data_IF_339370569486
#
_entry.id   IF_339370569486
#
_cell.length_a   1.000
_cell.length_b   1.000
_cell.length_c   1.000
_cell.angle_alpha   90.00
_cell.angle_beta   90.00
_cell.angle_gamma   90.00
#
_symmetry.space_group_name_H-M   'P 1'
#
loop_
_entity.id
_entity.type
_entity.pdbx_description
1 polymer ?
#
# COMPACT_ATOMS: atom_id res chain seq x y z
N UNK A 1 -60.46 -1.98 61.95
CA UNK A 1 -59.67 -2.24 62.41
C UNK A 1 -58.16 -1.84 61.55
N UNK A 2 -57.54 -0.75 62.48
CA UNK A 2 -57.34 -0.30 63.59
C UNK A 2 -56.28 -1.33 64.10
N UNK A 3 -55.14 -1.12 64.33
CA UNK A 3 -54.45 0.27 65.42
C UNK A 3 -52.84 -0.27 64.97
N UNK A 4 -52.24 1.55 65.08
CA UNK A 4 -50.76 1.59 66.07
C UNK A 4 -49.83 1.04 65.34
N UNK A 5 -48.28 2.03 65.11
CA UNK A 5 -48.44 3.30 65.92
C UNK A 5 -46.80 2.57 66.74
N UNK A 6 -45.89 3.15 65.80
CA UNK A 6 -44.20 3.58 66.42
C UNK A 6 -43.38 3.67 66.29
N UNK A 7 -42.43 5.17 66.39
CA UNK A 7 -41.29 5.58 65.88
C UNK A 7 -41.11 6.15 67.28
N UNK A 8 -39.92 6.41 67.67
CA UNK A 8 -38.45 6.36 67.02
C UNK A 8 -37.67 6.53 68.43
N UNK A 9 -36.68 6.03 68.64
CA UNK A 9 -35.30 6.01 69.51
C UNK A 9 -34.23 6.70 69.45
N UNK A 10 -34.24 8.21 69.52
CA UNK A 10 -32.70 9.07 69.24
C UNK A 10 -31.62 9.38 70.83
N UNK A 11 -30.52 9.50 70.70
CA UNK A 11 -30.09 10.28 71.94
C UNK A 11 -28.85 9.41 72.27
N UNK A 12 -27.20 9.83 72.80
CA UNK A 12 -26.42 11.01 72.60
C UNK A 12 -25.45 11.11 71.86
N UNK A 13 -24.78 12.44 71.68
CA UNK A 13 -23.35 12.48 71.37
C UNK A 13 -22.90 13.28 72.97
N UNK A 14 -21.49 12.40 73.24
CA UNK A 14 -20.36 12.72 74.08
C UNK A 14 -19.25 12.46 73.93
N UNK A 15 -18.64 13.31 74.16
CA UNK A 15 -16.94 14.19 73.66
C UNK A 15 -15.94 13.89 74.91
N UNK A 16 -14.73 14.36 74.45
CA UNK A 16 -13.71 14.46 75.09
C UNK A 16 -12.28 13.86 75.85
N UNK A 17 -11.58 14.27 75.59
CA UNK A 17 -9.82 14.20 76.11
C UNK A 17 -9.34 13.06 75.98
N UNK A 18 -8.15 13.60 75.56
CA UNK A 18 -6.51 13.91 75.79
C UNK A 18 -5.90 12.63 76.85
N UNK A 19 -5.20 11.47 76.28
CA UNK A 19 -3.81 11.71 76.80
C UNK A 19 -2.46 11.49 76.41
N UNK A 20 -1.25 12.52 77.23
CA UNK A 20 0.05 12.00 76.89
C UNK A 20 0.97 11.44 76.50
N UNK A 21 2.02 11.53 76.06
CA UNK A 21 3.05 10.43 76.07
C UNK A 21 3.78 9.61 76.98
N UNK A 22 5.18 8.79 76.66
CA UNK A 22 6.30 9.46 76.60
C UNK A 22 7.11 9.43 75.69
N UNK A 23 8.02 10.22 75.71
CA UNK A 23 9.44 10.04 75.29
C UNK A 23 10.06 9.03 75.33
N UNK A 24 11.24 8.74 74.18
CA UNK A 24 12.52 8.14 74.15
C UNK A 24 13.29 8.52 73.22
N UNK A 25 14.71 9.53 73.29
CA UNK A 25 15.22 9.53 72.48
C UNK A 25 16.51 8.51 72.16
N UNK A 26 16.58 8.28 70.51
CA UNK A 26 17.92 7.83 70.55
C UNK A 26 18.18 8.29 69.56
N UNK A 27 19.59 9.29 69.42
CA UNK A 27 20.53 9.65 68.26
C UNK A 27 20.93 8.91 67.23
N UNK A 28 20.67 9.14 65.76
CA UNK A 28 20.94 8.87 64.60
C UNK A 28 21.68 9.69 63.70
N UNK A 29 22.59 9.99 63.46
CA UNK A 29 23.52 11.14 62.90
C UNK A 29 23.39 10.93 61.71
N UNK A 30 23.20 12.40 61.60
CA UNK A 30 22.51 13.24 60.48
C UNK A 30 23.70 12.81 58.80
N UNK A 31 23.06 12.15 58.18
CA UNK A 31 23.50 11.76 56.85
C UNK A 31 22.76 12.42 56.01
N UNK A 32 22.99 13.92 55.63
CA UNK A 32 22.09 14.30 54.72
C UNK A 32 22.06 14.09 53.28
N UNK A 33 20.40 13.95 52.96
CA UNK A 33 20.52 12.94 51.28
C UNK A 33 20.24 14.17 50.84
N UNK A 34 21.65 13.65 49.74
CA UNK A 34 21.43 14.74 48.59
C UNK A 34 20.58 14.98 47.97
N UNK A 35 19.40 16.13 48.96
CA UNK A 35 18.31 16.93 47.90
C UNK A 35 19.12 17.60 46.52
N UNK A 36 19.35 16.72 45.60
CA UNK A 36 19.66 17.42 44.40
C UNK A 36 19.04 16.58 43.23
N UNK A 37 18.65 15.74 43.30
CA UNK A 37 18.01 14.85 41.75
C UNK A 37 16.63 14.96 42.29
N UNK A 38 16.13 15.59 41.90
CA UNK A 38 14.14 15.95 41.40
C UNK A 38 14.33 15.19 40.30
N UNK A 39 13.74 13.87 40.52
CA UNK A 39 13.28 13.25 39.26
C UNK A 39 12.23 13.94 39.12
N UNK A 40 12.76 15.06 38.03
CA UNK A 40 11.45 15.67 37.20
C UNK A 40 10.34 14.14 36.79
N UNK A 41 9.24 13.97 36.82
CA UNK A 41 8.63 13.10 36.54
C UNK A 41 8.65 13.20 34.79
N UNK A 42 9.44 12.06 34.26
CA UNK A 42 9.33 12.40 32.62
C UNK A 42 7.86 12.31 32.32
N UNK A 43 7.65 13.86 31.60
CA UNK A 43 6.33 13.78 31.09
C UNK A 43 5.99 13.12 30.32
N UNK A 44 4.91 12.35 30.39
CA UNK A 44 4.20 11.02 29.31
C UNK A 44 4.81 11.35 28.12
N UNK A 45 5.25 10.15 27.37
CA UNK A 45 5.78 10.61 25.74
C UNK A 45 4.35 10.73 24.81
N UNK A 46 3.53 10.06 25.25
CA UNK A 46 1.89 9.82 24.71
C UNK A 46 1.00 11.17 24.73
N UNK A 47 0.83 11.06 23.69
CA UNK A 47 -0.38 12.66 23.50
C UNK A 47 -1.39 12.16 24.70
N UNK A 48 -2.01 13.24 24.90
CA UNK A 48 -3.13 12.74 26.28
C UNK A 48 -4.47 13.82 25.51
N UNK A 49 -5.54 13.21 24.94
CA UNK A 49 -6.65 13.82 25.02
C UNK A 49 -8.23 13.74 25.49
N UNK A 50 -8.87 14.41 26.60
CA UNK A 50 -9.60 14.04 27.45
C UNK A 50 -11.21 14.20 26.44
N UNK A 51 -11.98 12.97 27.10
CA UNK A 51 -13.71 13.01 26.43
C UNK A 51 -14.43 14.40 25.95
N UNK A 52 -14.02 15.53 27.45
CA UNK A 52 -14.98 16.77 26.72
C UNK A 52 -14.14 17.68 25.72
N UNK A 53 -12.96 17.47 25.54
CA UNK A 53 -11.79 18.15 24.39
C UNK A 53 -12.49 17.43 23.09
N UNK A 54 -12.21 15.96 23.09
CA UNK A 54 -12.74 15.51 22.05
C UNK A 54 -14.07 15.46 21.37
N UNK A 55 -15.08 15.61 22.47
CA UNK A 55 -16.54 16.20 21.93
C UNK A 55 -16.27 17.78 21.58
N UNK A 56 -15.68 18.20 21.58
CA UNK A 56 -15.60 20.04 22.15
C UNK A 56 -15.32 20.23 20.72
N UNK A 57 -14.34 19.80 19.79
CA UNK A 57 -13.18 19.94 18.54
C UNK A 57 -14.19 19.12 17.70
N UNK A 58 -14.72 19.51 17.02
CA UNK A 58 -15.28 18.68 15.83
C UNK A 58 -14.01 19.22 14.84
N UNK A 59 -13.34 20.00 14.94
CA UNK A 59 -12.85 20.15 13.44
C UNK A 59 -11.43 19.28 13.84
N UNK A 60 -11.06 18.76 14.88
CA UNK A 60 -9.95 17.80 14.92
C UNK A 60 -10.28 16.88 14.32
N UNK A 61 -11.66 16.21 14.35
CA UNK A 61 -11.55 15.41 13.28
C UNK A 61 -11.19 15.50 12.05
N UNK A 62 -11.69 16.61 11.31
CA UNK A 62 -11.38 16.91 10.32
C UNK A 62 -10.00 16.84 9.73
N UNK A 63 -9.25 17.70 10.47
CA UNK A 63 -7.96 18.06 10.82
C UNK A 63 -7.08 16.93 10.43
N UNK A 64 -7.44 15.95 11.40
CA UNK A 64 -6.90 14.35 11.13
C UNK A 64 -7.50 13.62 10.30
N UNK A 65 -8.22 13.41 9.82
CA UNK A 65 -8.93 12.99 8.10
C UNK A 65 -7.96 13.75 7.06
N UNK A 66 -8.11 14.79 7.05
CA UNK A 66 -7.26 15.89 6.39
C UNK A 66 -6.08 15.72 6.31
N UNK A 67 -5.38 15.08 7.33
CA UNK A 67 -3.76 15.20 7.52
C UNK A 67 -3.06 13.66 6.83
N UNK A 68 -4.41 12.47 7.00
CA UNK A 68 -3.90 11.27 5.91
C UNK A 68 -3.91 11.75 4.49
N UNK A 69 -5.45 12.06 3.80
CA UNK A 69 -5.24 13.13 2.44
C UNK A 69 -4.21 13.59 2.11
N UNK A 70 -3.62 14.32 2.90
CA UNK A 70 -2.58 15.07 2.61
C UNK A 70 -0.94 14.48 2.30
N UNK A 71 -1.08 13.78 3.90
CA UNK A 71 0.20 12.42 3.56
C UNK A 71 0.03 11.74 2.02
N UNK A 72 -1.08 11.81 1.58
CA UNK A 72 -1.11 10.45 0.45
C UNK A 72 -0.91 11.48 -1.25
N UNK A 73 -1.29 12.91 -0.95
CA UNK A 73 -0.64 13.77 -2.06
C UNK A 73 0.59 14.01 -1.71
N UNK A 74 1.38 14.40 -0.85
CA UNK A 74 2.93 14.44 -0.40
C UNK A 74 3.70 12.82 -0.95
N UNK A 75 2.91 11.98 -0.52
CA UNK A 75 3.73 10.43 -0.81
C UNK A 75 3.50 10.49 -2.17
N UNK A 76 2.38 10.71 -2.85
CA UNK A 76 2.51 10.86 -4.93
C UNK A 76 3.01 11.99 -5.33
N UNK A 77 3.54 13.13 -4.63
CA UNK A 77 4.27 14.02 -5.73
C UNK A 77 5.64 13.42 -5.09
N UNK A 78 6.29 12.95 -4.26
CA UNK A 78 7.58 12.77 -3.43
C UNK A 78 7.79 11.35 -4.36
N UNK A 79 6.98 10.65 -4.84
CA UNK A 79 7.22 9.17 -5.67
C UNK A 79 7.32 9.65 -7.11
N UNK A 80 6.30 10.80 -8.11
CA UNK A 80 6.71 11.74 -8.78
C UNK A 80 8.10 11.93 -9.16
N UNK A 81 8.44 12.80 -7.96
CA UNK A 81 10.00 13.22 -7.97
C UNK A 81 10.90 12.12 -7.83
N UNK A 82 10.66 11.07 -7.30
CA UNK A 82 12.00 10.44 -7.20
C UNK A 82 11.55 8.48 -8.18
N UNK A 83 10.83 8.66 -9.30
CA UNK A 83 10.46 7.93 -10.44
C UNK A 83 11.68 7.77 -10.96
N UNK A 84 12.16 8.80 -11.51
CA UNK A 84 13.61 9.16 -12.21
C UNK A 84 14.82 8.42 -11.38
N UNK A 85 14.51 8.55 -10.57
CA UNK A 85 15.76 7.74 -9.27
C UNK A 85 16.52 6.07 -9.18
N UNK A 86 14.95 5.50 -9.20
CA UNK A 86 14.94 3.83 -9.13
C UNK A 86 13.97 3.50 -10.29
N UNK A 87 14.47 2.59 -10.83
CA UNK A 87 13.68 1.51 -11.40
C UNK A 87 12.43 1.01 -10.84
N UNK A 88 12.88 0.71 -9.69
CA UNK A 88 11.56 0.22 -8.53
C UNK A 88 10.28 1.24 -8.31
N UNK A 89 10.88 2.52 -8.52
CA UNK A 89 9.95 3.54 -8.60
C UNK A 89 9.22 4.23 -9.86
N UNK A 90 9.80 3.51 -11.21
CA UNK A 90 9.17 3.91 -12.42
C UNK A 90 8.27 3.33 -12.42
N UNK A 91 7.12 4.29 -13.44
CA UNK A 91 5.76 3.82 -13.20
C UNK A 91 5.91 2.84 -14.22
N UNK A 92 6.08 2.12 -14.87
CA UNK A 92 5.65 0.46 -15.59
C UNK A 92 5.75 -0.22 -14.16
N UNK A 93 6.86 -0.03 -13.28
CA UNK A 93 7.04 -1.29 -12.63
C UNK A 93 6.14 -0.78 -10.70
N UNK A 94 5.93 0.09 -10.84
CA UNK A 94 5.90 0.46 -8.82
C UNK A 94 3.81 0.14 -9.34
N UNK A 95 3.66 -0.80 -7.61
CA UNK A 95 2.45 -0.98 -8.09
C UNK A 95 1.32 0.33 -7.97
N UNK A 96 -0.04 0.00 -8.78
CA UNK A 96 -1.07 0.96 -8.63
C UNK A 96 -1.33 1.41 -7.46
N UNK A 97 -1.68 0.45 -6.40
CA UNK A 97 -2.22 0.55 -4.83
C UNK A 97 -1.14 0.54 -4.58
N UNK A 98 0.63 0.71 -4.38
CA UNK A 98 1.27 1.08 -3.99
C UNK A 98 1.69 2.27 -2.78
N UNK A 99 1.13 3.44 -2.85
CA UNK A 99 1.58 4.61 -2.70
C UNK A 99 0.31 4.00 -0.99
N UNK A 100 -0.86 3.57 -1.32
CA UNK A 100 -1.72 3.07 0.07
C UNK A 100 -1.48 2.58 0.43
N UNK A 101 -0.65 1.34 0.59
CA UNK A 101 0.21 0.27 1.10
C UNK A 101 1.43 0.73 1.79
N UNK A 102 1.91 1.74 1.28
CA UNK A 102 2.69 2.35 1.94
C UNK A 102 2.69 2.99 3.26
N UNK A 103 0.94 3.92 3.05
CA UNK A 103 0.94 4.91 4.00
C UNK A 103 0.09 4.20 5.34
N UNK A 104 -0.74 2.74 4.76
CA UNK A 104 -0.99 1.81 5.67
C UNK A 104 -0.01 1.07 6.15
N UNK A 105 1.17 0.67 5.55
CA UNK A 105 2.31 0.48 6.42
C UNK A 105 2.68 1.38 7.54
N UNK A 106 3.03 2.56 7.44
CA UNK A 106 2.95 3.46 8.28
C UNK A 106 2.45 3.91 9.27
N UNK A 107 0.38 3.60 9.25
CA UNK A 107 -0.19 3.38 10.00
C UNK A 107 0.18 2.27 10.90
N UNK A 108 0.02 0.78 10.41
CA UNK A 108 0.45 0.52 11.17
C UNK A 108 1.81 -0.04 12.49
N UNK A 109 2.65 0.85 11.95
CA UNK A 109 3.95 1.27 12.21
C UNK A 109 3.58 2.10 13.30
N UNK A 110 3.16 3.31 13.19
CA UNK A 110 2.69 3.83 14.41
C UNK A 110 1.59 3.24 15.32
N UNK A 111 0.85 2.95 15.20
CA UNK A 111 -0.06 1.74 15.92
C UNK A 111 0.20 0.88 16.76
N UNK A 112 1.15 0.14 15.91
CA UNK A 112 2.09 -0.99 16.68
C UNK A 112 2.97 -0.65 17.99
N UNK A 113 3.68 0.48 17.62
CA UNK A 113 4.41 1.34 18.77
C UNK A 113 3.68 2.18 19.93
N UNK A 114 2.71 2.78 19.43
CA UNK A 114 1.82 3.52 20.29
C UNK A 114 0.62 2.96 21.29
N UNK A 115 0.54 1.34 20.90
CA UNK A 115 -0.61 0.58 21.61
C UNK A 115 0.51 0.29 22.43
N UNK A 116 1.36 -0.46 22.23
CA UNK A 116 2.95 -1.08 23.29
C UNK A 116 3.18 -0.04 24.24
N UNK A 117 3.34 1.12 23.98
CA UNK A 117 3.51 2.02 25.03
C UNK A 117 2.25 2.74 25.89
N UNK A 118 1.12 2.34 25.56
CA UNK A 118 0.13 2.27 26.10
C UNK A 118 -0.19 1.38 27.15
N UNK A 119 -0.17 0.14 26.50
CA UNK A 119 -0.03 -0.76 27.27
C UNK A 119 1.18 -1.51 28.32
N UNK A 120 2.23 -0.91 27.89
CA UNK A 120 3.56 -0.32 28.74
C UNK A 120 3.68 0.60 29.85
N UNK A 121 2.97 0.87 29.62
CA UNK A 121 2.62 2.59 30.81
C UNK A 121 1.45 2.54 31.75
N UNK A 122 0.88 1.67 31.49
CA UNK A 122 -0.36 1.14 32.53
C UNK A 122 0.04 0.34 33.67
N UNK A 123 1.19 -0.46 34.06
CA UNK A 123 1.36 -1.15 34.51
C UNK A 123 2.41 -0.28 35.64
N UNK A 124 2.43 1.15 35.35
CA UNK A 124 3.70 1.44 36.15
C UNK A 124 2.72 3.24 37.05
N UNK A 125 1.87 3.26 36.93
CA UNK A 125 0.86 4.40 37.43
C UNK A 125 0.14 4.36 38.49
N UNK A 126 -0.53 2.71 38.45
CA UNK A 126 -1.30 2.37 39.92
C UNK A 126 -1.44 1.50 40.61
N UNK A 127 0.45 1.23 40.89
CA UNK A 127 0.39 -0.14 42.12
C UNK A 127 0.39 0.70 43.73
N UNK A 128 -0.86 1.50 44.09
CA UNK A 128 -1.20 2.10 44.94
C UNK A 128 -2.40 1.23 45.62
N UNK A 129 -3.22 0.35 45.17
CA UNK A 129 -3.98 -0.72 46.24
C UNK A 129 -3.86 -2.04 45.84
N UNK A 130 -3.61 -3.06 46.83
CA UNK A 130 -3.25 -4.39 46.63
C UNK A 130 -4.24 -5.53 46.16
N UNK A 131 -4.66 -5.03 45.41
CA UNK A 131 -5.76 -6.01 44.56
C UNK A 131 -5.04 -6.19 43.33
N UNK A 132 -4.72 -7.91 43.07
CA UNK A 132 -4.41 -8.28 41.98
C UNK A 132 -4.95 -7.85 40.49
N UNK A 133 -4.47 -6.63 39.82
CA UNK A 133 -4.36 -5.84 38.71
C UNK A 133 -4.13 -7.03 37.42
N UNK A 134 -5.41 -7.05 36.67
CA UNK A 134 -5.44 -8.02 35.30
C UNK A 134 -4.74 -7.03 34.66
N UNK A 135 -3.80 -6.95 34.48
CA UNK A 135 -3.47 -6.46 32.92
C UNK A 135 -3.70 -5.50 31.75
N UNK A 136 -5.00 -6.80 31.75
CA UNK A 136 -6.13 -6.07 30.80
C UNK A 136 -7.38 -6.06 30.92
N UNK A 137 -7.86 -4.63 31.74
CA UNK A 137 -9.06 -3.87 32.32
C UNK A 137 -9.89 -4.12 30.93
N UNK A 138 -10.40 -5.46 30.61
CA UNK A 138 -11.39 -5.00 29.33
C UNK A 138 -12.91 -4.19 29.80
N UNK A 139 -13.93 -3.53 28.90
CA UNK A 139 -14.54 -2.94 28.56
C UNK A 139 -14.30 -1.55 29.78
N UNK A 140 -13.36 -0.74 30.08
CA UNK A 140 -13.12 0.05 30.92
C UNK A 140 -13.54 1.30 29.86
N UNK A 141 -13.27 2.34 30.52
CA UNK A 141 -13.74 3.63 29.56
C UNK A 141 -12.55 3.83 28.87
N UNK A 142 -12.15 4.59 27.77
CA UNK A 142 -11.32 5.08 26.73
C UNK A 142 -10.35 6.06 28.03
N UNK A 143 -9.16 5.75 27.98
CA UNK A 143 -8.46 6.55 28.58
C UNK A 143 -7.80 8.02 28.10
N UNK A 144 -7.10 8.66 28.54
CA UNK A 144 -6.63 10.10 27.95
C UNK A 144 -5.30 9.77 26.84
N UNK A 145 -4.85 8.79 27.38
CA UNK A 145 -3.10 8.48 25.73
C UNK A 145 -3.75 7.71 24.79
N UNK A 146 -5.07 6.82 25.60
CA UNK A 146 -5.48 5.89 24.14
C UNK A 146 -6.41 6.45 23.12
N UNK A 147 -7.57 7.57 23.67
CA UNK A 147 -7.90 8.64 22.56
C UNK A 147 -7.91 8.96 21.13
N UNK A 148 -6.17 9.77 21.68
CA UNK A 148 -5.32 10.29 20.54
C UNK A 148 -5.08 8.87 19.54
N UNK A 149 -4.59 7.95 20.28
CA UNK A 149 -4.40 6.57 19.05
C UNK A 149 -5.49 5.91 17.99
N UNK A 150 -6.55 6.22 19.07
CA UNK A 150 -8.14 5.93 18.25
C UNK A 150 -8.53 6.61 17.28
N UNK A 151 -8.32 8.21 17.36
CA UNK A 151 -8.78 8.87 16.79
C UNK A 151 -8.15 9.08 15.29
N UNK A 152 -6.35 8.51 15.29
CA UNK A 152 -5.85 8.81 14.53
C UNK A 152 -5.98 7.16 14.01
N UNK A 153 -5.89 5.84 14.16
CA UNK A 153 -6.97 5.26 13.69
C UNK A 153 -7.73 5.44 12.61
N UNK A 154 -9.11 5.79 13.85
CA UNK A 154 -10.23 6.22 12.73
C UNK A 154 -10.30 7.16 11.43
N UNK A 155 -9.28 8.05 11.87
CA UNK A 155 -9.04 8.87 10.75
C UNK A 155 -8.27 8.34 9.22
N UNK A 156 -7.39 7.09 9.81
CA UNK A 156 -6.88 6.37 8.20
C UNK A 156 -7.82 5.47 7.91
N UNK A 157 -8.93 4.59 8.85
CA UNK A 157 -10.04 3.80 8.25
C UNK A 157 -10.72 4.66 7.37
N UNK A 158 -11.38 5.80 7.93
CA UNK A 158 -12.25 7.04 6.87
C UNK A 158 -11.19 7.12 5.54
N UNK A 159 -10.11 7.53 5.48
CA UNK A 159 -8.95 8.03 4.46
C UNK A 159 -9.10 7.00 3.58
N UNK A 160 -9.05 5.34 4.34
CA UNK A 160 -8.80 3.68 3.32
C UNK A 160 -10.05 3.63 2.50
N UNK A 161 -10.94 3.79 3.62
CA UNK A 161 -12.26 3.65 2.92
C UNK A 161 -12.58 4.63 1.91
N UNK A 162 -12.28 5.65 1.85
CA UNK A 162 -12.75 6.31 0.44
C UNK A 162 -11.62 5.85 -0.29
N UNK A 163 -10.58 5.72 0.00
CA UNK A 163 -9.84 5.56 -1.06
C UNK A 163 -10.10 3.75 -2.08
N UNK A 164 -10.75 3.09 -1.07
CA UNK A 164 -10.60 1.93 -1.40
C UNK A 164 -12.26 1.70 -2.50
N UNK A 165 -12.93 3.19 -1.88
CA UNK A 165 -14.33 3.17 -2.63
C UNK A 165 -14.03 3.95 -4.08
N UNK A 166 -13.20 4.73 -4.13
CA UNK A 166 -12.57 5.49 -5.46
C UNK A 166 -11.98 4.01 -6.08
N UNK A 167 -11.62 2.76 -5.85
CA UNK A 167 -10.75 1.94 -6.55
C UNK A 167 -11.58 0.64 -6.67
N UNK A 168 -12.90 0.72 -6.57
CA UNK A 168 -14.37 -0.07 -6.65
C UNK A 168 -13.50 -1.57 -5.97
N UNK A 169 -13.29 -1.36 -5.16
CA UNK A 169 -12.95 -2.37 -3.94
C UNK A 169 -13.56 -3.03 -2.86
N UNK A 170 -15.11 -3.32 -3.48
CA UNK A 170 -15.96 -3.62 -2.09
C UNK A 170 -15.83 -4.30 -1.19
N UNK A 171 -15.40 -5.32 -1.46
CA UNK A 171 -14.67 -6.16 -0.54
C UNK A 171 -13.92 -5.84 0.80
N UNK A 172 -13.04 -4.78 0.27
CA UNK A 172 -12.11 -4.33 1.19
C UNK A 172 -13.03 -3.10 2.01
N UNK A 173 -13.67 -2.76 1.41
CA UNK A 173 -14.39 -1.26 1.79
C UNK A 173 -15.37 -2.10 2.74
N UNK A 174 -16.29 -2.60 2.82
CA UNK A 174 -16.72 -3.59 3.97
C UNK A 174 -16.09 -3.74 4.94
N UNK A 175 -15.01 -4.06 4.51
CA UNK A 175 -13.81 -5.09 6.19
C UNK A 175 -13.38 -3.40 6.81
N UNK A 176 -13.30 -2.31 5.90
CA UNK A 176 -13.08 -1.26 6.65
C UNK A 176 -14.17 -0.41 7.48
N UNK A 177 -15.07 -0.56 6.34
CA UNK A 177 -16.73 -0.28 7.29
C UNK A 177 -16.83 -0.49 8.93
N UNK A 178 -17.05 -2.12 8.48
CA UNK A 178 -16.98 -2.89 9.97
C UNK A 178 -16.09 -2.25 10.81
N UNK A 179 -14.86 -2.28 10.56
CA UNK A 179 -13.58 -1.58 11.21
C UNK A 179 -14.21 -0.16 12.00
N UNK A 180 -14.75 0.73 10.69
CA UNK A 180 -14.74 1.94 10.97
C UNK A 180 -16.28 2.48 12.46
N UNK A 181 -17.02 1.48 12.30
CA UNK A 181 -18.38 0.87 12.59
C UNK A 181 -17.94 1.43 14.56
N UNK A 182 -16.77 0.02 14.62
CA UNK A 182 -16.48 -0.53 15.25
C UNK A 182 -15.91 0.67 16.30
N UNK A 183 -14.67 0.82 15.70
CA UNK A 183 -14.20 2.23 16.62
C UNK A 183 -15.11 3.02 16.80
N UNK A 184 -16.24 3.99 15.85
CA UNK A 184 -16.98 4.63 16.38
C UNK A 184 -17.66 4.47 17.28
N UNK A 185 -18.26 3.86 17.91
CA UNK A 185 -19.05 2.75 18.61
C UNK A 185 -18.12 3.24 19.99
N UNK A 186 -16.87 1.96 20.03
CA UNK A 186 -16.21 2.69 21.53
C UNK A 186 -16.07 3.91 21.57
N UNK A 187 -15.60 4.94 20.82
CA UNK A 187 -15.41 6.52 21.13
C UNK A 187 -16.71 7.05 21.55
N UNK A 188 -17.65 6.82 21.02
CA UNK A 188 -19.21 7.39 21.59
C UNK A 188 -19.38 7.22 22.43
N UNK A 189 -19.70 5.58 22.28
CA UNK A 189 -19.90 4.93 24.03
C UNK A 189 -19.19 4.98 25.03
N UNK A 190 -17.61 5.75 24.70
CA UNK A 190 -16.52 5.81 25.86
C UNK A 190 -16.33 4.68 27.03
N UNK A 191 -16.06 3.67 26.09
CA UNK A 191 -16.08 1.91 26.71
C UNK A 191 -15.59 1.18 25.87
N UNK A 192 -14.37 0.46 26.47
CA UNK A 192 -14.01 -0.92 25.91
C UNK A 192 -12.29 -0.15 25.25
N UNK A 193 -11.95 0.83 25.92
CA UNK A 193 -10.89 1.51 25.05
C UNK A 193 -9.67 0.11 24.66
N UNK A 194 -9.11 -0.45 26.26
CA UNK A 194 -8.27 -1.81 26.00
C UNK A 194 -8.82 -2.55 24.86
N UNK A 195 -9.66 -3.03 24.97
CA UNK A 195 -10.03 -3.70 23.94
C UNK A 195 -9.95 -3.59 22.47
N UNK A 196 -10.01 -2.49 22.18
CA UNK A 196 -10.00 -1.62 20.65
C UNK A 196 -8.45 -1.54 20.40
N UNK A 197 -7.73 -1.35 21.55
CA UNK A 197 -5.90 -0.97 21.64
C UNK A 197 -5.47 -2.32 21.22
N UNK A 198 -5.87 -3.65 21.82
CA UNK A 198 -5.10 -4.69 21.75
C UNK A 198 -5.98 -5.62 20.53
N UNK A 199 -7.42 -4.92 20.25
CA UNK A 199 -7.50 -5.42 18.81
C UNK A 199 -7.09 -5.00 17.63
N UNK A 200 -6.75 -3.52 17.54
CA UNK A 200 -5.69 -2.92 16.85
C UNK A 200 -4.20 -3.56 16.86
N UNK A 201 -3.54 -3.50 17.96
CA UNK A 201 -2.11 -4.24 17.96
C UNK A 201 -2.21 -5.44 17.25
N UNK A 202 -3.18 -6.47 17.72
CA UNK A 202 -2.83 -7.83 17.26
C UNK A 202 -3.42 -7.32 15.49
N UNK A 203 -4.52 -6.75 15.05
CA UNK A 203 -4.85 -6.82 13.59
C UNK A 203 -3.67 -6.08 12.67
N UNK A 204 -3.06 -5.24 13.61
CA UNK A 204 -1.98 -4.40 12.53
C UNK A 204 -0.50 -4.91 12.92
N UNK A 205 -0.43 -5.91 13.64
CA UNK A 205 1.30 -6.81 13.56
C UNK A 205 1.61 -7.31 12.56
N UNK A 206 0.92 -7.96 11.76
CA UNK A 206 0.77 -8.56 10.53
C UNK A 206 0.46 -7.48 9.68
N UNK A 207 0.39 -6.14 9.56
CA UNK A 207 0.22 -5.27 8.25
C UNK A 207 1.67 -5.22 7.54
N UNK A 208 2.87 -5.00 8.09
CA UNK A 208 3.88 -4.36 7.37
C UNK A 208 4.83 -4.98 6.55
N UNK A 209 4.33 -6.61 7.07
CA UNK A 209 5.10 -7.87 6.36
C UNK A 209 3.75 -8.20 5.06
N UNK A 210 3.09 -7.69 5.66
CA UNK A 210 1.86 -8.23 4.39
C UNK A 210 2.04 -7.21 3.25
N UNK A 211 1.96 -6.25 3.07
CA UNK A 211 2.59 -4.86 2.54
C UNK A 211 4.22 -5.22 1.48
N UNK A 212 4.86 -5.69 2.43
CA UNK A 212 6.34 -5.88 1.77
C UNK A 212 5.80 -6.74 0.94
N UNK A 213 5.55 -8.20 1.51
CA UNK A 213 4.92 -9.31 0.25
C UNK A 213 3.96 -8.80 -0.78
N UNK A 214 3.08 -8.30 -0.53
CA UNK A 214 2.58 -7.25 -2.14
C UNK A 214 3.57 -6.69 -2.78
N UNK A 215 4.46 -5.48 -2.44
CA UNK A 215 5.31 -5.42 -3.26
C UNK A 215 6.48 -6.53 -3.92
N UNK A 216 6.82 -7.33 -3.45
CA UNK A 216 7.80 -8.38 -3.57
C UNK A 216 6.92 -9.12 -4.54
N UNK A 217 6.15 -9.50 -4.26
CA UNK A 217 5.18 -10.61 -5.36
C UNK A 217 4.96 -9.64 -6.25
N UNK A 218 4.32 -8.39 -6.68
CA UNK A 218 4.51 -7.44 -7.72
C UNK A 218 5.74 -6.80 -8.72
N UNK A 219 6.50 -6.92 -8.02
CA UNK A 219 7.97 -6.71 -8.30
C UNK A 219 8.56 -8.28 -9.32
N UNK A 220 8.49 -8.93 -8.93
CA UNK A 220 8.76 -10.50 -9.19
C UNK A 220 8.14 -10.91 -10.19
N UNK A 221 6.59 -10.32 -10.38
CA UNK A 221 5.70 -10.76 -11.73
C UNK A 221 5.66 -9.74 -12.78
N UNK A 222 6.56 -8.38 -12.35
CA UNK A 222 6.58 -7.43 -13.15
C UNK A 222 7.85 -7.81 -13.98
N UNK A 223 8.61 -8.10 -13.18
CA UNK A 223 10.24 -8.42 -13.99
C UNK A 223 9.76 -10.04 -14.74
N UNK A 224 9.23 -10.37 -14.53
CA UNK A 224 8.77 -11.78 -15.60
C UNK A 224 8.25 -11.56 -16.76
N UNK A 225 7.00 -10.16 -16.18
CA UNK A 225 6.06 -10.03 -17.45
C UNK A 225 7.02 -9.41 -18.54
N UNK A 226 8.10 -8.12 -17.87
CA UNK A 226 8.90 -7.40 -19.01
C UNK A 226 9.56 -8.19 -19.67
N UNK A 227 10.32 -9.10 -19.38
CA UNK A 227 11.39 -10.28 -20.01
C UNK A 227 10.65 -10.45 -20.87
N UNK A 228 9.31 -11.18 -20.66
CA UNK A 228 8.83 -12.21 -21.54
C UNK A 228 8.85 -10.71 -22.98
N UNK A 229 8.03 -9.81 -22.66
CA UNK A 229 7.35 -8.86 -24.13
C UNK A 229 8.80 -8.36 -24.44
N UNK A 230 9.42 -8.45 -24.39
CA UNK A 230 11.25 -8.21 -24.88
C UNK A 230 12.31 -9.22 -25.45
N UNK A 231 11.84 -10.57 -25.07
CA UNK A 231 11.86 -11.64 -25.70
C UNK A 231 11.17 -12.08 -27.42
N UNK A 232 10.20 -11.53 -27.02
CA UNK A 232 9.14 -11.67 -28.64
C UNK A 232 9.43 -10.44 -29.12
N UNK A 233 9.16 -9.13 -29.26
CA UNK A 233 10.23 -7.89 -29.69
C UNK A 233 11.44 -8.31 -30.01
N UNK A 234 12.43 -8.82 -29.77
CA UNK A 234 13.82 -9.34 -30.26
C UNK A 234 13.73 -10.55 -31.15
N UNK A 235 12.91 -11.30 -31.16
CA UNK A 235 12.75 -12.21 -31.68
C UNK A 235 11.72 -11.59 -33.33
N UNK A 236 10.44 -11.00 -33.37
CA UNK A 236 10.26 -10.24 -34.37
C UNK A 236 10.89 -9.30 -35.28
N UNK A 237 12.35 -8.45 -34.40
CA UNK A 237 13.13 -7.68 -34.70
C UNK A 237 13.72 -8.04 -35.67
N UNK A 238 14.78 -10.03 -35.70
CA UNK A 238 15.36 -10.68 -36.18
C UNK A 238 14.28 -11.09 -37.50
N UNK A 239 13.42 -11.76 -37.18
CA UNK A 239 12.71 -12.11 -38.31
C UNK A 239 12.80 -11.32 -39.56
N UNK A 240 12.23 -9.95 -39.02
CA UNK A 240 12.04 -8.69 -39.70
C UNK A 240 13.42 -7.98 -40.27
N UNK A 241 14.03 -8.14 -39.99
CA UNK A 241 15.60 -8.25 -40.38
C UNK A 241 16.16 -9.36 -41.24
N UNK A 242 16.00 -10.31 -41.11
CA UNK A 242 15.95 -11.44 -42.25
C UNK A 242 14.94 -11.22 -43.60
N UNK A 243 13.89 -10.63 -43.84
CA UNK A 243 13.22 -10.89 -44.51
C UNK A 243 13.59 -10.04 -45.95
N UNK A 244 14.61 -8.98 -45.55
CA UNK A 244 14.75 -7.86 -46.68
C UNK A 244 16.23 -8.68 -47.26
N UNK A 245 16.88 -9.47 -45.80
CA UNK A 245 18.17 -10.18 -46.73
C UNK A 245 17.64 -11.39 -47.42
N UNK A 246 17.15 -11.93 -47.19
CA UNK A 246 16.93 -12.93 -48.46
C UNK A 246 15.73 -12.49 -49.45
N UNK A 247 14.96 -11.50 -49.59
CA UNK A 247 14.67 -10.87 -50.73
C UNK A 247 15.77 -10.28 -51.59
N UNK A 248 16.44 -9.90 -51.22
CA UNK A 248 18.00 -9.09 -52.08
C UNK A 248 18.68 -10.15 -52.11
N UNK A 249 19.34 -11.08 -51.68
CA UNK A 249 19.74 -12.34 -52.13
C UNK A 249 18.35 -13.16 -53.59
N UNK A 250 17.51 -13.20 -53.58
CA UNK A 250 16.44 -13.83 -54.48
C UNK A 250 16.85 -12.88 -55.90
N UNK A 251 17.14 -11.43 -55.59
CA UNK A 251 17.02 -10.83 -56.68
C UNK A 251 18.52 -10.29 -57.90
N UNK A 252 19.22 -10.92 -57.13
CA UNK A 252 20.90 -10.92 -57.33
C UNK A 252 21.34 -12.39 -57.60
N UNK A 253 20.51 -13.50 -57.44
CA UNK A 253 20.01 -14.43 -58.08
C UNK A 253 19.65 -14.74 -59.30
N UNK A 254 18.46 -14.11 -59.55
CA UNK A 254 17.82 -13.82 -60.76
C UNK A 254 18.37 -12.89 -61.68
N UNK A 255 19.03 -11.81 -61.55
CA UNK A 255 20.18 -10.85 -62.07
C UNK A 255 21.14 -11.55 -62.82
N UNK A 256 21.58 -12.55 -62.19
CA UNK A 256 22.79 -13.27 -62.95
C UNK A 256 22.35 -14.44 -63.80
N UNK A 257 20.96 -14.36 -64.37
CA UNK A 257 20.45 -15.33 -65.05
C UNK A 257 20.40 -14.48 -66.30
N UNK A 258 20.39 -13.24 -66.35
CA UNK A 258 19.75 -12.82 -67.90
C UNK A 258 21.49 -12.17 -68.40
N UNK A 259 21.36 -13.06 -69.70
CA UNK A 259 22.56 -13.08 -71.08
C UNK A 259 22.00 -11.40 -71.84
N UNK A 260 23.20 -10.88 -71.75
CA UNK A 260 22.67 -9.89 -73.16
C UNK A 260 22.23 -10.79 -74.06
N UNK A 261 21.51 -10.30 -74.70
CA UNK A 261 20.75 -10.06 -76.31
C UNK A 261 20.55 -9.33 -76.78
N UNK A 262 21.51 -8.41 -77.55
CA UNK A 262 21.38 -7.31 -78.24
C UNK A 262 20.77 -7.59 -79.68
N UNK A 263 19.61 -6.90 -79.46
CA UNK A 263 19.74 -6.13 -81.23
C UNK A 263 18.44 -4.82 -81.13
N UNK A 264 19.08 -3.55 -81.91
CA UNK A 264 18.15 -2.49 -82.38
C UNK A 264 16.89 -1.84 -82.23
N UNK A 265 17.50 -0.66 -82.43
CA UNK A 265 16.38 0.71 -82.14
C UNK A 265 15.43 0.49 -83.43
N UNK A 266 13.90 0.99 -83.11
CA UNK A 266 13.65 2.15 -84.13
C UNK A 266 12.73 2.77 -83.79
N UNK A 267 12.04 3.59 -84.41
CA UNK A 267 11.54 5.10 -84.36
C UNK A 267 9.70 5.12 -84.44
N UNK A 268 9.44 6.45 -84.10
CA UNK A 268 8.06 7.02 -84.95
C UNK A 268 7.35 6.26 -84.29
N UNK A 269 5.72 7.14 -84.22
CA UNK A 269 5.28 8.40 -84.41
C UNK A 269 3.45 8.37 -83.71
N UNK A 270 3.05 9.86 -83.58
CA UNK A 270 2.13 10.16 -83.82
C UNK A 270 0.62 9.22 -83.51
N UNK A 271 -0.35 10.16 -83.06
CA UNK A 271 -1.43 10.32 -83.62
C UNK A 271 -3.21 9.88 -82.63
N UNK A 272 -3.79 10.65 -81.94
CA UNK A 272 -5.08 11.12 -81.99
C UNK A 272 -6.47 10.33 -81.60
N UNK A 273 -6.93 11.16 -81.48
CA UNK A 273 -8.80 10.90 -81.27
C UNK A 273 -9.27 10.14 -80.24
N UNK A 274 -10.27 10.02 -79.40
CA UNK A 274 -11.15 10.63 -79.34
C UNK A 274 -12.15 10.18 -78.30
N UNK A 275 -12.51 11.16 -77.25
CA UNK A 275 -14.31 10.85 -76.55
C UNK A 275 -14.29 9.96 -75.10
N UNK A 276 -14.81 11.81 -74.11
CA UNK A 276 -15.70 12.43 -73.92
C UNK A 276 -16.49 11.26 -73.01
N UNK A 277 -16.77 11.81 -71.50
CA UNK A 277 -17.75 12.39 -70.93
C UNK A 277 -17.50 12.83 -69.20
N UNK A 278 -17.56 14.19 -69.08
CA UNK A 278 -18.71 14.71 -68.54
C UNK A 278 -18.94 13.90 -67.03
N UNK A 279 -18.87 14.60 -65.59
CA UNK A 279 -19.44 15.83 -65.28
C UNK A 279 -19.22 16.13 -64.36
N UNK A 280 -18.60 17.62 -63.80
CA UNK A 280 -19.02 18.32 -62.89
C UNK A 280 -19.17 18.25 -61.69
N UNK A 281 -19.16 19.23 -60.56
CA UNK A 281 -19.13 21.11 -60.50
C UNK A 281 -18.84 21.05 -58.90
N UNK A 282 -18.17 22.28 -59.01
CA UNK A 282 -18.21 24.08 -58.56
C UNK A 282 -17.37 23.54 -57.18
N UNK A 283 -15.90 24.20 -56.87
CA UNK A 283 -16.29 26.10 -56.38
C UNK A 283 -16.06 25.83 -54.91
N UNK A 284 -15.37 26.79 -54.17
CA UNK A 284 -14.69 28.16 -54.31
C UNK A 284 -13.60 28.10 -53.15
N UNK A 285 -12.67 28.31 -53.54
CA UNK A 285 -11.46 29.96 -53.30
C UNK A 285 -11.89 30.30 -51.36
N UNK A 286 -11.18 30.96 -50.76
CA UNK A 286 -10.50 31.87 -50.76
C UNK A 286 -9.23 32.32 -50.29
N UNK A 287 -8.05 32.31 -50.06
CA UNK A 287 -6.89 32.65 -49.34
C UNK A 287 -7.26 34.09 -48.27
N UNK A 288 -6.43 34.03 -47.45
CA UNK A 288 -5.70 35.25 -46.80
C UNK A 288 -4.76 35.33 -46.04
N UNK A 289 -3.59 36.06 -46.25
CA UNK A 289 -1.97 35.74 -45.92
C UNK A 289 -2.02 37.62 -44.38
N UNK A 290 -0.92 36.51 -43.66
CA UNK A 290 0.02 37.08 -42.98
C UNK A 290 -0.43 38.55 -41.94
N UNK A 291 -0.31 39.55 -41.20
CA UNK A 291 1.45 39.16 -40.95
C UNK A 291 1.93 39.55 -39.37
N UNK A 292 3.73 39.52 -39.12
CA UNK A 292 4.36 39.28 -38.27
C UNK A 292 4.36 41.17 -37.72
N UNK A 293 4.73 40.89 -36.17
CA UNK A 293 5.10 42.43 -35.58
C UNK A 293 4.03 42.44 -34.13
N UNK A 294 5.37 42.57 -33.08
CA UNK A 294 6.42 43.00 -32.70
C UNK A 294 6.33 44.53 -31.92
N UNK A 295 6.49 44.53 -30.13
CA UNK A 295 7.05 45.78 -29.55
C UNK A 295 7.07 45.36 -28.46
N UNK A 296 7.47 46.20 -27.67
CA UNK A 296 8.60 45.78 -26.08
C UNK A 296 7.86 46.95 -25.21
N UNK A 297 8.43 46.50 -23.91
CA UNK A 297 8.88 47.91 -22.94
C UNK A 297 9.53 47.07 -21.74
N UNK A 298 10.79 46.95 -21.09
CA UNK A 298 11.12 48.14 -20.06
C UNK A 298 10.34 48.23 -19.06
N UNK A 299 11.62 47.66 -17.96
CA UNK A 299 11.42 48.47 -16.67
C UNK A 299 12.77 47.78 -15.66
N UNK A 300 13.50 48.44 -15.54
CA UNK A 300 15.06 48.27 -14.89
C UNK A 300 14.78 49.00 -13.15
N UNK A 301 15.42 47.78 -12.08
CA UNK A 301 16.03 48.27 -10.72
C UNK A 301 17.36 47.55 -10.53
N UNK A 302 18.12 48.02 -10.22
CA UNK A 302 19.70 47.03 -9.51
C UNK A 302 19.63 48.13 -8.60
N UNK A 303 20.91 48.12 -7.81
CA UNK A 303 21.97 46.87 -7.32
C UNK A 303 22.22 47.02 -6.25
N UNK A 304 23.33 46.37 -5.78
CA UNK A 304 24.27 46.17 -5.16
C UNK A 304 24.36 44.95 -4.44
N UNK A 305 26.19 44.39 -4.52
CA UNK A 305 26.67 43.41 -3.89
C UNK A 305 27.73 42.28 -4.18
N UNK A 306 28.94 43.03 -4.38
CA UNK A 306 30.35 42.64 -4.41
C UNK A 306 30.59 41.12 -3.94
N UNK A 307 31.17 40.04 -4.54
CA UNK A 307 32.75 39.77 -4.32
C UNK A 307 33.17 38.78 -5.03
N UNK A 308 34.74 38.89 -5.76
CA UNK A 308 35.49 38.40 -6.48
C UNK A 308 36.33 37.06 -5.78
N UNK A 309 36.37 36.04 -6.17
CA UNK A 309 37.82 35.15 -5.76
C UNK A 309 38.23 34.39 -7.77
N UNK A 310 39.00 33.94 -7.48
CA UNK A 310 40.13 34.00 -8.81
C UNK A 310 40.71 33.39 -9.07
N UNK A 311 40.35 32.32 -9.87
CA UNK A 311 41.82 30.95 -10.37
C UNK A 311 41.65 30.40 -11.50
N UNK A 312 42.42 30.57 -12.27
CA UNK A 312 43.26 30.41 -13.00
C UNK A 312 42.85 29.49 -14.56
N UNK A 313 43.24 29.67 -15.66
CA UNK A 313 43.21 29.19 -16.69
C UNK A 313 44.70 28.23 -17.06
N UNK A 314 44.05 27.07 -18.02
CA UNK A 314 45.00 26.50 -18.58
C UNK A 314 44.24 25.71 -19.21
N UNK A 315 44.03 25.68 -20.63
CA UNK A 315 44.72 25.50 -21.64
C UNK A 315 44.08 23.95 -22.37
N UNK A 316 43.24 24.22 -23.91
CA UNK A 316 43.27 23.36 -24.34
C UNK A 316 43.58 21.81 -24.52
N UNK A 317 42.80 20.96 -24.87
CA UNK A 317 42.66 19.40 -25.26
C UNK A 317 41.13 19.22 -26.29
N UNK A 318 41.44 19.23 -27.27
CA UNK A 318 40.11 19.18 -28.25
C UNK A 318 40.49 17.40 -28.58
N UNK A 319 38.51 17.10 -27.38
CA UNK A 319 38.45 15.72 -27.40
C UNK A 319 36.63 16.20 -27.47
N UNK A 320 36.36 14.96 -28.60
CA UNK A 320 35.34 14.61 -29.66
C UNK A 320 33.95 15.29 -28.42
N UNK A 321 33.14 15.67 -29.40
CA UNK A 321 31.74 16.32 -28.96
C UNK A 321 31.34 14.41 -29.40
N UNK A 322 31.20 13.37 -28.10
CA UNK A 322 30.82 11.87 -28.21
C UNK A 322 29.01 12.53 -27.34
N UNK A 323 27.97 12.95 -28.01
CA UNK A 323 26.93 12.73 -27.44
C UNK A 323 26.67 11.65 -26.69
N UNK A 324 26.97 11.38 -25.57
CA UNK A 324 26.14 10.79 -24.35
C UNK A 324 24.73 10.77 -24.75
N UNK A 325 24.38 10.24 -25.35
CA UNK A 325 22.90 9.73 -25.55
C UNK A 325 22.40 9.28 -23.99
N UNK A 326 22.04 9.97 -23.62
CA UNK A 326 21.30 10.36 -22.01
C UNK A 326 20.59 8.91 -22.33
N UNK A 327 21.24 7.48 -21.65
CA UNK A 327 20.09 6.30 -21.76
C UNK A 327 19.13 6.92 -20.89
N UNK A 328 17.64 6.68 -21.61
CA UNK A 328 16.71 7.05 -20.26
C UNK A 328 16.52 5.70 -19.28
N UNK A 329 17.44 5.83 -17.91
CA UNK A 329 17.16 5.05 -17.24
C UNK A 329 15.74 4.33 -16.87
N UNK A 330 15.23 5.20 -17.01
CA UNK A 330 13.03 4.99 -16.77
C UNK A 330 12.72 4.14 -18.00
N UNK A 331 13.51 3.66 -19.18
CA UNK A 331 12.91 3.03 -20.57
C UNK A 331 12.12 2.38 -20.16
N UNK A 332 10.93 1.52 -20.08
CA UNK A 332 10.55 0.05 -19.92
C UNK A 332 11.88 -0.72 -20.23
N UNK A 333 12.58 -1.14 -21.01
CA UNK A 333 13.64 -1.45 -21.10
C UNK A 333 14.74 -1.95 -20.20
N UNK A 334 15.12 -1.09 -19.86
CA UNK A 334 16.40 -0.01 -19.02
C UNK A 334 15.53 -0.49 -17.02
N UNK A 335 14.15 -0.70 -17.19
CA UNK A 335 14.17 -1.01 -15.83
C UNK A 335 13.51 -2.54 -15.90
N UNK A 336 13.01 -3.08 -16.82
CA UNK A 336 13.43 -4.92 -16.99
C UNK A 336 14.59 -5.47 -16.67
N UNK A 337 15.90 -4.73 -17.37
CA UNK A 337 17.05 -5.06 -16.57
C UNK A 337 17.02 -5.30 -15.82
N UNK A 338 16.96 -4.09 -15.07
CA UNK A 338 17.20 -3.62 -13.76
C UNK A 338 16.71 -4.68 -12.68
N UNK A 339 15.55 -4.62 -13.04
CA UNK A 339 14.41 -5.58 -12.10
C UNK A 339 14.81 -6.86 -12.06
N UNK A 340 15.72 -7.40 -13.29
CA UNK A 340 16.20 -9.16 -13.46
C UNK A 340 17.53 -8.89 -12.36
N UNK A 341 18.25 -8.12 -12.32
CA UNK A 341 19.52 -8.51 -11.40
C UNK A 341 19.08 -8.52 -10.29
N UNK A 342 17.97 -8.23 -9.43
CA UNK A 342 17.13 -8.28 -8.09
C UNK A 342 16.34 -9.66 -8.10
N UNK A 343 17.52 -10.64 -7.04
CA UNK A 343 16.38 -11.71 -6.83
C UNK A 343 15.43 -11.33 -5.53
N UNK A 344 14.55 -10.98 -6.32
CA UNK A 344 12.83 -11.33 -5.20
C UNK A 344 12.41 -12.13 -4.56
N UNK A 345 12.76 -13.41 -4.86
CA UNK A 345 12.14 -14.80 -4.13
C UNK A 345 12.65 -15.41 -3.29
N UNK A 346 14.44 -14.57 -2.90
CA UNK A 346 14.88 -15.23 -1.69
C UNK A 346 14.13 -14.23 -0.54
N UNK A 347 14.09 -13.12 -0.70
CA UNK A 347 13.46 -11.59 0.37
C UNK A 347 12.01 -12.44 0.31
N UNK A 348 11.10 -12.50 -0.73
CA UNK A 348 10.14 -13.16 -0.79
C UNK A 348 9.83 -13.84 0.34
N UNK A 349 10.39 -15.08 0.12
CA UNK A 349 10.10 -16.56 0.91
C UNK A 349 10.53 -16.60 2.10
N UNK A 350 11.27 -15.33 2.83
CA UNK A 350 11.75 -15.07 3.65
C UNK A 350 10.44 -14.10 4.62
N UNK A 351 9.98 -13.55 3.74
CA UNK A 351 8.77 -12.45 4.09
C UNK A 351 7.26 -13.11 4.34
N UNK A 352 7.06 -14.12 3.62
CA UNK A 352 6.03 -14.79 3.19
C UNK A 352 6.20 -15.87 4.91
N UNK A 353 6.98 -16.34 5.16
CA UNK A 353 7.54 -17.20 6.61
C UNK A 353 7.29 -16.10 7.93
N UNK A 354 7.85 -15.11 7.84
CA UNK A 354 7.74 -13.94 8.83
C UNK A 354 6.05 -13.67 8.85
N UNK A 355 5.63 -13.09 8.20
CA UNK A 355 4.11 -12.89 7.91
C UNK A 355 3.36 -14.17 8.88
N UNK A 356 3.92 -15.44 8.11
CA UNK A 356 2.74 -16.76 8.27
C UNK A 356 2.94 -16.59 10.11
N UNK A 357 4.17 -16.64 10.57
CA UNK A 357 4.53 -16.85 12.10
C UNK A 357 4.09 -15.67 12.84
N UNK A 358 3.80 -14.60 12.51
CA UNK A 358 3.52 -13.49 13.05
C UNK A 358 1.95 -13.33 13.22
N UNK A 359 1.16 -13.56 11.65
CA UNK A 359 -0.34 -13.82 12.13
C UNK A 359 -0.96 -15.19 12.22
N UNK A 360 0.27 -16.43 13.15
CA UNK A 360 -0.14 -17.01 13.69
C UNK A 360 -0.61 -16.97 15.00
N UNK A 361 1.19 -16.21 15.51
CA UNK A 361 1.18 -15.77 16.87
C UNK A 361 -0.03 -14.44 17.22
N UNK A 362 0.00 -13.74 16.64
CA UNK A 362 -0.80 -12.36 16.69
C UNK A 362 -2.21 -12.88 16.35
N UNK A 363 -2.86 -13.23 15.19
CA UNK A 363 -4.29 -13.97 15.12
C UNK A 363 -5.09 -15.18 15.72
N UNK A 364 -3.80 -16.19 15.13
CA UNK A 364 -4.16 -17.48 15.61
C UNK A 364 -3.94 -17.62 17.01
N UNK A 365 -3.33 -17.37 18.22
CA UNK A 365 -3.43 -17.37 19.60
C UNK A 365 -3.85 -16.02 20.48
N UNK A 366 -3.09 -15.06 20.04
CA UNK A 366 -3.97 -13.74 20.78
C UNK A 366 -5.00 -13.18 20.59
N UNK A 367 -5.44 -13.48 19.46
CA UNK A 367 -6.92 -12.76 19.02
C UNK A 367 -8.11 -13.80 19.40
N UNK A 368 -8.16 -15.11 19.41
CA UNK A 368 -8.99 -15.85 20.15
C UNK A 368 -9.30 -15.54 21.89
N UNK A 369 -7.65 -15.42 22.39
CA UNK A 369 -7.67 -15.01 24.00
C UNK A 369 -8.47 -13.88 23.66
N UNK A 370 -7.89 -12.78 23.32
CA UNK A 370 -8.72 -11.27 23.30
C UNK A 370 -9.80 -11.50 23.08
N UNK A 371 -10.72 -12.33 22.14
CA UNK A 371 -12.47 -12.31 21.95
C UNK A 371 -12.89 -12.68 23.20
N UNK A 372 -12.43 -14.04 23.68
CA UNK A 372 -13.01 -14.73 24.79
C UNK A 372 -13.03 -13.69 26.18
N UNK A 373 -11.73 -12.90 25.91
CA UNK A 373 -11.42 -11.99 27.22
C UNK A 373 -12.82 -10.99 26.72
N UNK A 374 -13.26 -10.30 25.94
CA UNK A 374 -13.82 -9.38 25.15
C UNK A 374 -15.25 -9.89 25.60
N UNK A 375 -16.15 -11.00 24.41
CA UNK A 375 -17.42 -11.74 25.13
C UNK A 375 -17.48 -11.89 26.61
N UNK A 376 -16.58 -12.23 27.45
CA UNK A 376 -16.87 -12.59 28.33
C UNK A 376 -16.85 -11.21 29.60
N UNK A 377 -16.69 -9.94 28.79
CA UNK A 377 -16.82 -8.79 29.82
C UNK A 377 -18.11 -7.91 29.37
N UNK A 378 -19.33 -8.50 30.90
CA UNK A 378 -20.41 -7.45 30.74
C UNK A 378 -20.58 -6.38 30.21
N UNK A 379 -19.42 -5.43 30.29
CA UNK A 379 -19.52 -3.77 30.31
C UNK A 379 -18.84 -3.39 28.69
N UNK A 380 -18.50 -4.70 28.14
CA UNK A 380 -18.18 -4.27 26.65
C UNK A 380 -19.30 -4.34 26.23
N UNK A 381 -19.34 -2.98 25.24
CA UNK A 381 -20.40 -2.80 24.37
C UNK A 381 -20.59 -4.31 23.25
N UNK A 382 -22.08 -4.48 23.12
CA UNK A 382 -22.67 -5.34 22.29
C UNK A 382 -21.92 -5.85 21.09
N UNK A 383 -22.11 -4.50 20.04
CA UNK A 383 -21.48 -4.87 18.98
C UNK A 383 -20.28 -4.77 19.07
N UNK A 384 -18.52 -4.25 19.79
CA UNK A 384 -17.86 -5.05 19.85
C UNK A 384 -17.64 -6.11 20.24
N UNK A 385 -18.20 -7.03 21.07
CA UNK A 385 -18.19 -8.18 21.58
C UNK A 385 -18.68 -8.89 20.13
N UNK A 386 -20.01 -8.37 19.15
CA UNK A 386 -20.37 -9.30 18.05
C UNK A 386 -19.37 -9.17 16.98
N UNK A 387 -18.88 -7.92 17.00
CA UNK A 387 -17.65 -7.71 15.64
C UNK A 387 -16.10 -7.98 15.71
N UNK A 388 -15.88 -8.64 17.21
CA UNK A 388 -14.88 -9.36 17.38
C UNK A 388 -14.86 -10.48 17.37
N UNK A 389 -15.90 -11.50 17.36
CA UNK A 389 -16.42 -12.74 17.33
C UNK A 389 -15.99 -12.87 15.16
N UNK A 390 -16.78 -11.84 14.66
CA UNK A 390 -16.77 -12.14 13.23
C UNK A 390 -15.85 -11.67 12.51
N UNK A 391 -14.61 -10.91 13.15
CA UNK A 391 -13.36 -10.76 13.04
C UNK A 391 -12.63 -12.16 12.95
N UNK A 392 -12.49 -12.38 14.30
CA UNK A 392 -11.97 -13.95 14.11
C UNK A 392 -12.16 -15.17 13.50
N UNK A 393 -13.68 -15.22 12.97
CA UNK A 393 -14.16 -15.98 12.10
C UNK A 393 -13.40 -15.56 10.99
N UNK A 394 -13.42 -14.61 9.90
CA UNK A 394 -12.68 -14.04 8.79
C UNK A 394 -11.31 -14.45 8.58
N UNK A 395 -10.37 -14.44 10.19
CA UNK A 395 -9.52 -14.31 10.74
C UNK A 395 -8.63 -15.98 10.58
N UNK A 396 -9.56 -16.53 10.79
CA UNK A 396 -9.49 -18.35 10.94
C UNK A 396 -9.48 -18.92 9.56
N UNK A 397 -10.78 -18.01 8.56
CA UNK A 397 -10.96 -18.47 7.18
C UNK A 397 -9.17 -18.06 6.35
N UNK A 398 -9.52 -17.04 6.48
CA UNK A 398 -7.41 -16.33 5.61
C UNK A 398 -6.34 -17.53 6.47
N UNK A 399 -6.25 -17.59 7.73
CA UNK A 399 -5.42 -18.82 7.64
C UNK A 399 -5.91 -20.15 7.44
N UNK A 400 -6.95 -20.88 7.51
CA UNK A 400 -6.55 -21.95 6.71
C UNK A 400 -6.43 -21.83 4.95
N UNK A 401 -6.66 -20.91 4.50
CA UNK A 401 -6.09 -20.76 2.78
C UNK A 401 -4.33 -20.70 3.07
N UNK A 402 -4.24 -19.39 3.93
CA UNK A 402 -2.56 -19.70 4.70
C UNK A 402 -2.02 -21.12 4.50
N UNK A 403 -2.52 -21.95 5.24
CA UNK A 403 -2.19 -23.25 5.97
C UNK A 403 -2.02 -23.52 4.24
N UNK A 404 -3.55 -24.21 3.87
CA UNK A 404 -3.59 -24.87 2.19
C UNK A 404 -2.14 -24.59 1.83
N UNK A 405 -1.83 -23.11 1.32
CA UNK A 405 -0.77 -22.77 0.75
C UNK A 405 0.71 -22.92 1.02
N UNK A 406 0.60 -23.39 2.35
CA UNK A 406 1.74 -23.54 3.25
C UNK A 406 2.17 -24.95 2.99
N UNK A 407 1.29 -26.19 2.76
CA UNK A 407 1.30 -27.50 2.70
C UNK A 407 1.08 -27.68 1.49
N UNK A 408 0.90 -27.47 0.63
CA UNK A 408 0.93 -27.57 -1.05
C UNK A 408 2.79 -27.04 -1.36
N UNK A 409 2.92 -26.26 -1.00
CA UNK A 409 4.61 -26.00 -1.11
C UNK A 409 5.44 -26.99 -0.71
N UNK A 410 5.11 -27.49 0.77
CA UNK A 410 6.28 -28.39 1.41
C UNK A 410 5.69 -29.59 1.15
N UNK A 411 4.52 -30.20 0.22
CA UNK A 411 4.76 -31.10 -0.56
C UNK A 411 5.41 -31.41 -1.64
N UNK A 412 5.24 -29.64 -2.67
CA UNK A 412 5.67 -30.05 -3.79
C UNK A 412 7.50 -29.99 -3.79
N UNK A 413 8.04 -29.36 -2.58
CA UNK A 413 9.38 -29.44 -2.09
C UNK A 413 9.88 -30.96 -1.86
N UNK A 414 9.17 -31.79 -1.39
CA UNK A 414 9.23 -33.97 -1.02
C UNK A 414 9.28 -34.42 -2.13
N UNK A 415 8.33 -33.96 -3.38
CA UNK A 415 7.65 -35.03 -4.85
C UNK A 415 9.67 -34.23 -5.69
N UNK A 416 9.70 -32.98 -5.30
CA UNK A 416 11.28 -32.74 -6.12
C UNK A 416 12.31 -33.12 -5.83
N UNK A 417 12.24 -33.36 -4.08
CA UNK A 417 13.83 -34.03 -3.82
C UNK A 417 13.70 -35.76 -4.12
N UNK A 418 12.56 -36.21 -4.07
CA UNK A 418 12.10 -37.65 -4.59
C UNK A 418 13.02 -38.19 -6.05
N UNK A 419 12.29 -36.94 -6.86
CA UNK A 419 12.91 -37.21 -8.54
C UNK A 419 13.81 -36.54 -8.93
N UNK A 420 15.10 -36.22 -8.13
CA UNK A 420 16.37 -35.62 -8.20
C UNK A 420 17.11 -36.33 -7.67
N UNK A 421 16.40 -37.50 -6.59
CA UNK A 421 17.23 -39.00 -6.32
C UNK A 421 17.68 -39.75 -7.07
N UNK A 422 16.91 -39.61 -8.43
CA UNK A 422 17.05 -40.26 -9.64
C UNK A 422 18.18 -39.41 -10.42
N UNK A 423 20.08 -40.06 -10.54
CA UNK A 423 20.37 -39.24 -12.11
C UNK A 423 19.98 -39.38 -13.22
N UNK A 424 19.42 -39.18 -13.79
CA UNK A 424 19.51 -38.53 -15.25
C UNK A 424 19.80 -36.85 -15.84
N UNK A 425 20.32 -36.99 -17.02
CA UNK A 425 20.83 -35.57 -16.53
C UNK A 425 19.79 -34.86 -17.70
N UNK A 426 19.70 -33.44 -16.93
CA UNK A 426 19.08 -32.29 -17.28
C UNK A 426 18.76 -32.32 -18.62
N UNK A 427 17.85 -32.16 -19.43
CA UNK A 427 17.79 -32.37 -20.47
C UNK A 427 16.88 -30.80 -20.30
N UNK A 428 16.84 -29.81 -21.30
CA UNK A 428 15.51 -28.61 -21.41
C UNK A 428 14.56 -29.17 -22.13
N UNK A 429 13.92 -29.63 -21.34
CA UNK A 429 12.27 -29.72 -22.39
C UNK A 429 11.84 -28.82 -22.52
N UNK A 430 11.94 -28.12 -23.51
CA UNK A 430 11.11 -26.61 -24.36
C UNK A 430 9.55 -27.28 -24.16
N UNK A 431 8.80 -26.99 -23.48
CA UNK A 431 7.47 -27.09 -22.85
C UNK A 431 7.03 -26.32 -24.03
N UNK A 432 6.55 -26.35 -24.92
CA UNK A 432 5.60 -25.82 -25.91
C UNK A 432 4.34 -25.60 -25.17
N UNK A 433 4.16 -24.91 -24.41
CA UNK A 433 3.03 -24.52 -23.91
C UNK A 433 1.93 -22.81 -25.31
N UNK A 434 1.50 -23.59 -25.71
CA UNK A 434 1.03 -23.11 -27.14
C UNK A 434 0.01 -22.17 -26.51
N UNK A 435 -0.19 -21.21 -25.94
CA UNK A 435 -0.93 -20.16 -25.50
C UNK A 435 -1.63 -19.44 -26.81
N UNK A 436 -2.97 -20.12 -27.59
CA UNK A 436 -3.29 -19.31 -28.35
C UNK A 436 -3.97 -18.26 -28.05
N UNK A 437 -3.02 -16.71 -27.92
CA UNK A 437 -3.49 -15.68 -28.10
C UNK A 437 -4.52 -15.22 -28.88
N UNK A 438 -5.69 -14.93 -28.52
CA UNK A 438 -6.35 -14.64 -30.08
C UNK A 438 -6.25 -12.60 -29.89
N UNK A 439 -5.74 -12.28 -30.90
CA UNK A 439 -5.89 -10.57 -31.23
C UNK A 439 -6.92 -9.93 -30.51
N UNK A 440 -6.35 -8.99 -29.69
CA UNK A 440 -7.37 -8.03 -29.55
C UNK A 440 -8.08 -6.93 -30.62
N UNK A 441 -8.99 -7.30 -31.41
CA UNK A 441 -9.56 -6.53 -32.64
C UNK A 441 -10.26 -7.42 -33.33
N UNK A 442 -11.74 -7.72 -32.98
CA UNK A 442 -12.74 -8.03 -33.78
C UNK A 442 -13.79 -7.29 -33.51
N UNK A 443 -14.13 -6.12 -33.08
CA UNK A 443 -15.74 -5.34 -33.54
C UNK A 443 -16.40 -6.16 -34.07
N UNK A 444 -17.09 -6.84 -33.42
CA UNK A 444 -18.28 -7.60 -34.34
C UNK A 444 -20.02 -7.47 -33.50
N UNK A 445 -20.14 -6.23 -34.22
CA UNK A 445 -21.60 -5.81 -33.71
C UNK A 445 -22.89 -6.96 -34.10
N UNK A 446 -23.65 -7.80 -33.42
CA UNK A 446 -25.17 -8.20 -33.34
C UNK A 446 -25.96 -8.20 -32.53
N UNK A 447 -26.86 -7.22 -32.26
CA UNK A 447 -27.82 -7.43 -32.97
C UNK A 447 -29.01 -8.54 -31.87
N UNK A 448 -29.97 -7.94 -31.73
CA UNK A 448 -30.82 -8.85 -30.67
C UNK A 448 -31.34 -9.81 -31.68
N UNK A 449 -31.65 -10.87 -30.38
CA UNK A 449 -33.17 -11.56 -30.87
C UNK A 449 -33.60 -12.04 -29.28
N UNK A 450 -34.78 -11.99 -30.24
CA UNK A 450 -35.71 -12.58 -28.27
C UNK A 450 -37.02 -13.84 -28.90
N UNK A 451 -36.59 -14.72 -27.94
CA UNK A 451 -37.43 -15.53 -27.43
C UNK A 451 -37.22 -17.04 -26.75
N UNK A 452 -37.50 -17.24 -25.77
CA UNK A 452 -38.82 -18.31 -25.54
C UNK A 452 -38.89 -19.46 -25.90
N UNK A 453 -39.15 -19.90 -24.26
CA UNK A 453 -39.43 -21.47 -24.29
C UNK A 453 -38.06 -22.54 -24.59
N UNK A 454 -37.80 -22.69 -23.42
CA UNK A 454 -38.32 -24.81 -22.83
C UNK A 454 -38.11 -24.86 -21.81
N UNK A 455 -38.72 -25.45 -21.06
CA UNK A 455 -39.02 -26.07 -19.83
C UNK A 455 -38.38 -28.14 -20.17
N UNK A 456 -37.55 -28.81 -19.61
CA UNK A 456 -37.33 -29.92 -19.10
C UNK A 456 -36.37 -30.40 -18.25
N UNK A 457 -36.45 -30.93 -17.36
CA UNK A 457 -35.97 -32.62 -16.86
C UNK A 457 -35.13 -33.58 -17.68
N UNK A 458 -34.53 -34.02 -16.67
CA UNK A 458 -34.57 -35.69 -16.23
C UNK A 458 -33.42 -35.37 -15.25
N UNK A 459 -33.79 -35.64 -14.21
CA UNK A 459 -33.01 -37.04 -13.25
C UNK A 459 -31.48 -37.69 -13.31
N UNK A 460 -31.23 -37.79 -11.92
CA UNK A 460 -30.14 -38.35 -11.50
C UNK A 460 -29.85 -38.14 -9.68
#
# INVERSE_FOLDING_TARGET
METEGGAPVSVPPGGVAELASPSADSGSLAASPISGLSSEPIASLLPRMTYVEMKSCPLLYVCCISSFFLTHALLVCLLRLSRAKSPLLAECAFPRHGVNRVISTLHACVVLNWSLLILLEAPSSRAVSGTSHCLFHFGRPVTDSERPMLLFSLSYFLYDTFYELASWDLSSVLHHVTSLIGLLNVLVADRGGTDLVMALLAAEVSTPALHLRYFLVHYAKRAEALAKTYAVESQDACAKAELPAVYAQAHQANAAKEKPEACTADRASRGADASATQETEKEKEKALVMPKGGERETGSVSPEGMTSENVKSQAEGSQGDNGVLLVDKTSPQAVAHALRKYDFRGPLDAVERAFFFIFLCGRGIAAPCLVYACVTCGTTPVLVRAGSVGILVVSFFWMILLFRGLLKRLNSKTAKSRVSGGAAPWKPECRKREYRVRPPGEGGERRGDSRQDESKCKTG
#
